data_IF_515112650784
#
_entry.id   IF_515112650784
#
_cell.length_a   1.000
_cell.length_b   1.000
_cell.length_c   1.000
_cell.angle_alpha   90.00
_cell.angle_beta   90.00
_cell.angle_gamma   90.00
#
_symmetry.space_group_name_H-M   'P 1'
#
loop_
_entity.id
_entity.type
_entity.pdbx_description
1 polymer ?
#
# COMPACT_ATOMS: atom_id res chain seq x y z
N UNK A 1 4.01 9.85 -14.33
CA UNK A 1 3.50 10.41 -15.47
C UNK A 1 3.39 9.35 -16.82
N UNK A 2 3.52 9.60 -18.10
CA UNK A 2 3.42 8.07 -19.12
C UNK A 2 4.96 7.71 -19.04
N UNK A 3 5.74 8.65 -18.64
CA UNK A 3 6.95 8.20 -19.07
C UNK A 3 7.94 7.19 -18.05
N UNK A 4 7.09 7.13 -16.45
CA UNK A 4 7.08 6.58 -15.76
C UNK A 4 6.77 4.94 -16.03
N UNK A 5 5.73 4.53 -16.92
CA UNK A 5 5.23 3.30 -17.47
C UNK A 5 6.11 2.76 -18.30
N UNK A 6 6.74 3.16 -19.67
CA UNK A 6 7.79 3.39 -20.61
C UNK A 6 8.98 2.41 -20.00
N UNK A 7 9.34 3.88 -18.67
CA UNK A 7 11.01 3.35 -18.26
C UNK A 7 10.59 2.04 -17.57
N UNK A 8 9.25 1.47 -16.55
CA UNK A 8 9.65 0.18 -16.43
C UNK A 8 9.14 -0.63 -17.13
N UNK A 9 8.69 -0.39 -18.10
CA UNK A 9 8.67 -1.62 -19.19
C UNK A 9 10.09 -2.11 -19.96
N UNK A 10 10.36 -0.58 -20.25
CA UNK A 10 12.01 -0.65 -21.07
C UNK A 10 12.97 -1.44 -20.14
N UNK A 11 13.02 -1.14 -18.46
CA UNK A 11 13.95 -1.80 -17.76
C UNK A 11 13.82 -3.23 -18.00
N UNK A 12 12.75 -3.92 -17.27
CA UNK A 12 11.91 -5.20 -17.71
C UNK A 12 12.04 -6.13 -19.20
N UNK A 13 12.25 -5.05 -19.74
CA UNK A 13 12.76 -6.01 -21.41
C UNK A 13 14.35 -6.23 -21.09
N UNK A 14 15.32 -5.11 -20.92
CA UNK A 14 16.57 -5.92 -20.50
C UNK A 14 16.95 -6.80 -19.18
N UNK A 15 16.21 -6.69 -17.72
CA UNK A 15 16.09 -7.72 -16.99
C UNK A 15 14.70 -8.01 -16.36
N UNK A 16 14.47 -9.04 -17.12
CA UNK A 16 13.03 -9.91 -17.02
C UNK A 16 13.01 -10.60 -15.60
N UNK A 17 13.72 -10.79 -14.92
CA UNK A 17 13.72 -11.55 -13.89
C UNK A 17 13.79 -10.92 -12.29
N UNK A 18 13.62 -9.18 -12.65
CA UNK A 18 13.48 -7.79 -11.53
C UNK A 18 12.27 -7.51 -11.93
N UNK A 19 12.34 -7.11 -10.33
CA UNK A 19 10.80 -5.52 -10.45
C UNK A 19 11.30 -4.80 -10.35
N UNK A 20 10.66 -3.49 -10.84
CA UNK A 20 10.87 -2.40 -10.75
C UNK A 20 9.42 -1.84 -10.48
N UNK A 21 9.74 -0.17 -9.20
CA UNK A 21 8.74 0.46 -8.96
C UNK A 21 9.22 1.55 -8.59
N UNK A 22 8.14 2.46 -9.13
CA UNK A 22 7.99 4.00 -8.49
C UNK A 22 7.14 3.93 -7.26
N UNK A 23 7.55 5.31 -6.23
CA UNK A 23 6.89 5.63 -5.44
C UNK A 23 5.68 6.78 -5.56
N UNK A 24 4.68 6.80 -5.13
CA UNK A 24 3.68 7.60 -5.38
C UNK A 24 4.53 9.22 -5.03
N UNK A 25 4.09 10.33 -5.96
CA UNK A 25 4.90 11.69 -5.95
C UNK A 25 3.93 12.26 -4.76
N UNK A 26 3.30 12.10 -3.88
CA UNK A 26 2.44 13.22 -3.01
C UNK A 26 3.21 12.65 -1.73
N UNK A 27 3.38 14.32 -0.95
CA UNK A 27 3.21 13.54 0.46
C UNK A 27 2.46 12.37 1.02
N UNK A 28 2.81 12.18 2.68
CA UNK A 28 2.15 10.90 3.13
C UNK A 28 1.96 9.56 2.76
N UNK A 29 2.01 9.64 0.96
CA UNK A 29 1.87 8.54 0.55
C UNK A 29 3.06 8.04 0.03
N UNK A 30 4.10 8.16 0.34
CA UNK A 30 5.15 7.94 -0.22
C UNK A 30 6.49 8.68 -0.78
N UNK A 31 6.13 9.86 -1.26
CA UNK A 31 7.02 10.91 -1.48
C UNK A 31 7.82 11.64 -0.82
N UNK A 32 9.30 11.34 -0.99
CA UNK A 32 10.37 11.49 -0.38
C UNK A 32 11.42 12.66 -1.09
N UNK A 33 11.67 12.78 -2.75
CA UNK A 33 12.05 13.31 -3.32
C UNK A 33 11.12 13.92 -4.29
N UNK A 34 10.25 14.84 -4.82
CA UNK A 34 9.63 15.71 -4.97
C UNK A 34 10.33 16.27 -6.49
N UNK A 35 11.61 16.17 -6.74
CA UNK A 35 12.06 16.73 -8.05
C UNK A 35 13.09 15.36 -8.53
N UNK A 36 13.16 14.26 -8.69
CA UNK A 36 13.63 13.44 -9.51
C UNK A 36 12.52 12.20 -9.42
N UNK A 37 12.81 11.34 -10.70
CA UNK A 37 12.37 9.83 -10.86
C UNK A 37 13.16 9.25 -10.13
N UNK A 38 12.89 8.64 -8.96
CA UNK A 38 13.75 7.49 -8.26
C UNK A 38 12.80 6.09 -8.55
N UNK A 39 13.27 4.86 -8.57
CA UNK A 39 13.19 3.73 -8.59
C UNK A 39 13.56 3.13 -7.80
N UNK A 40 12.86 2.11 -7.61
CA UNK A 40 13.43 0.84 -6.54
C UNK A 40 13.26 -0.80 -7.26
N UNK A 41 14.41 -1.68 -7.42
CA UNK A 41 13.83 -3.00 -7.87
C UNK A 41 14.96 -3.42 -7.69
N UNK A 42 14.69 -5.32 -7.37
CA UNK A 42 15.52 -6.23 -7.14
C UNK A 42 15.21 -7.21 -7.60
N UNK A 43 15.11 -8.63 -7.33
CA UNK A 43 14.86 -9.96 -7.56
C UNK A 43 14.56 -10.66 -6.78
N UNK A 44 13.72 -9.77 -5.41
CA UNK A 44 12.88 -10.40 -4.01
C UNK A 44 11.75 -10.50 -5.00
N UNK A 45 10.78 -11.62 -4.55
CA UNK A 45 9.07 -11.92 -4.79
C UNK A 45 8.37 -11.97 -3.48
N UNK A 46 7.55 -10.52 -3.59
CA UNK A 46 6.93 -10.06 -2.22
C UNK A 46 6.02 -11.04 -2.42
N UNK A 47 4.74 -10.22 -0.90
CA UNK A 47 3.74 -11.24 -1.01
C UNK A 47 2.70 -10.23 -2.00
N UNK A 48 2.92 -9.43 -2.23
CA UNK A 48 1.35 -8.91 -3.22
C UNK A 48 1.72 -9.61 -4.49
N UNK A 49 3.29 -10.13 -4.97
CA UNK A 49 3.01 -10.49 -6.60
C UNK A 49 2.46 -11.60 -6.97
N UNK A 50 2.19 -12.61 -5.28
CA UNK A 50 1.09 -13.25 -5.72
C UNK A 50 0.01 -13.58 -4.97
N UNK A 51 -0.85 -11.84 -4.79
CA UNK A 51 -1.91 -11.86 -4.23
C UNK A 51 -3.18 -12.24 -4.84
N UNK A 52 -4.02 -13.30 -3.99
CA UNK A 52 -4.61 -13.63 -5.43
C UNK A 52 -5.83 -12.17 -6.13
N UNK A 53 -6.38 -12.61 -6.95
CA UNK A 53 -7.44 -11.76 -7.91
C UNK A 53 -8.68 -11.99 -7.48
N UNK A 54 -9.46 -10.94 -7.06
CA UNK A 54 -10.74 -10.72 -6.68
C UNK A 54 -11.72 -10.49 -7.97
N UNK A 55 -11.37 -9.78 -8.70
CA UNK A 55 -12.12 -9.56 -10.26
C UNK A 55 -11.32 -9.32 -11.12
N UNK A 56 -11.24 -10.50 -12.47
CA UNK A 56 -10.73 -10.63 -13.53
C UNK A 56 -11.21 -9.68 -14.55
N UNK A 57 -11.01 -8.76 -15.56
CA UNK A 57 -11.52 -7.97 -16.55
C UNK A 57 -10.55 -8.00 -18.02
N UNK A 58 -11.04 -8.82 -19.17
CA UNK A 58 -10.45 -7.96 -20.22
C UNK A 58 -10.95 -6.76 -21.69
N UNK A 59 -9.52 -6.19 -21.67
CA UNK A 59 -9.66 -4.69 -21.69
C UNK A 59 -8.76 -4.70 -22.85
N UNK A 60 -8.95 -4.21 -24.16
CA UNK A 60 -7.61 -4.13 -24.94
C UNK A 60 -6.59 -4.97 -25.51
N UNK A 61 -7.35 -6.11 -25.26
CA UNK A 61 -6.45 -7.45 -25.55
C UNK A 61 -5.27 -8.00 -24.64
N UNK A 62 -5.68 -6.74 -22.99
CA UNK A 62 -4.79 -7.12 -21.70
C UNK A 62 -5.65 -7.78 -20.40
N UNK A 63 -5.15 -8.29 -19.64
CA UNK A 63 -6.07 -8.51 -18.29
C UNK A 63 -6.31 -7.34 -17.51
N UNK A 64 -7.12 -7.23 -16.72
CA UNK A 64 -6.86 -5.74 -15.68
C UNK A 64 -7.60 -6.77 -14.32
N UNK A 65 -6.86 -6.77 -13.48
CA UNK A 65 -7.08 -7.53 -12.30
C UNK A 65 -7.56 -6.81 -10.89
N UNK A 66 -8.39 -6.76 -10.54
CA UNK A 66 -8.87 -6.30 -8.79
C UNK A 66 -7.72 -7.26 -8.34
N UNK A 67 -6.70 -7.04 -7.36
CA UNK A 67 -6.15 -7.81 -6.46
C UNK A 67 -6.99 -7.95 -5.16
N UNK A 68 -6.71 -9.19 -4.37
CA UNK A 68 -7.33 -9.18 -3.05
C UNK A 68 -5.62 -8.93 -2.17
N UNK A 69 -5.52 -7.16 -1.79
CA UNK A 69 -4.78 -7.06 -1.00
C UNK A 69 -5.02 -5.78 -0.56
N UNK A 70 -4.65 -5.24 0.58
CA UNK A 70 -4.85 -4.55 1.69
C UNK A 70 -5.15 -3.03 1.26
N UNK A 71 -3.98 -2.62 0.47
CA UNK A 71 -4.30 -1.35 -0.86
C UNK A 71 -5.13 -1.93 -2.06
N UNK A 72 -5.84 -0.79 -2.62
CA UNK A 72 -6.38 -1.05 -3.65
C UNK A 72 -5.54 -1.33 -4.66
N UNK A 73 -5.40 -2.11 -5.64
CA UNK A 73 -4.26 -2.35 -6.44
C UNK A 73 -5.25 -2.90 -7.52
N UNK A 74 -4.77 -2.70 -8.74
CA UNK A 74 -5.42 -3.15 -10.43
C UNK A 74 -3.58 -3.35 -11.19
N UNK A 75 -4.11 -4.51 -11.29
CA UNK A 75 -2.98 -5.54 -12.10
C UNK A 75 -3.23 -5.66 -13.49
N UNK A 76 -2.20 -5.24 -14.11
CA UNK A 76 -2.63 -5.12 -15.97
C UNK A 76 -1.20 -6.24 -16.39
N UNK A 77 -1.83 -6.98 -17.33
CA UNK A 77 -1.24 -8.27 -17.73
C UNK A 77 -1.30 -8.58 -19.29
N UNK A 78 -0.33 -8.31 -20.22
CA UNK A 78 0.14 -8.24 -21.65
C UNK A 78 1.28 -8.69 -21.89
N UNK A 79 1.86 -9.42 -22.74
CA UNK A 79 2.88 -9.56 -23.66
C UNK A 79 3.33 -8.24 -24.09
N UNK A 80 2.00 -7.34 -25.02
CA UNK A 80 2.30 -6.51 -25.57
C UNK A 80 2.14 -5.19 -24.49
N UNK A 81 3.74 -4.28 -24.29
CA UNK A 81 4.06 -3.58 -23.26
C UNK A 81 3.03 -2.17 -23.52
N UNK A 82 2.74 -1.68 -25.08
CA UNK A 82 2.77 -0.46 -25.29
C UNK A 82 0.73 -0.59 -24.84
N UNK A 83 0.54 -1.31 -25.09
CA UNK A 83 -0.88 -1.93 -24.18
C UNK A 83 -1.17 -1.34 -22.60
N UNK A 84 0.30 -2.39 -22.02
CA UNK A 84 -0.08 -1.80 -20.33
C UNK A 84 0.41 -0.79 -20.18
N UNK A 85 1.30 0.20 -20.71
CA UNK A 85 1.59 1.68 -21.08
C UNK A 85 0.47 2.87 -21.19
N UNK A 86 -0.19 2.37 -21.86
CA UNK A 86 -1.38 2.82 -22.53
C UNK A 86 -2.56 2.94 -21.42
N UNK A 87 -2.84 1.60 -20.99
CA UNK A 87 -4.01 1.27 -19.53
C UNK A 87 -3.18 1.85 -18.04
N UNK A 88 -2.07 1.83 -18.00
CA UNK A 88 -1.39 2.69 -17.20
C UNK A 88 -1.80 3.90 -17.20
N UNK A 89 -0.99 4.37 -17.92
CA UNK A 89 -1.15 6.03 -18.20
C UNK A 89 -2.74 6.74 -18.37
N UNK A 90 -3.81 5.60 -18.29
CA UNK A 90 -5.62 6.05 -18.55
C UNK A 90 -5.97 6.19 -16.97
N UNK A 91 -5.51 4.96 -16.58
CA UNK A 91 -5.80 4.69 -15.23
C UNK A 91 -5.30 5.65 -14.00
N UNK A 92 -3.80 6.19 -14.25
CA UNK A 92 -3.13 7.41 -13.58
C UNK A 92 -4.15 8.53 -13.91
N UNK A 93 -4.47 9.04 -15.34
CA UNK A 93 -5.21 10.18 -15.35
C UNK A 93 -6.55 9.86 -14.96
N UNK A 94 -7.26 9.00 -15.26
CA UNK A 94 -8.37 9.09 -14.36
C UNK A 94 -8.67 8.89 -12.61
N UNK A 95 -7.60 8.30 -12.45
CA UNK A 95 -7.60 8.21 -10.68
C UNK A 95 -7.52 9.63 -9.95
N UNK A 96 -6.19 10.52 -10.89
CA UNK A 96 -5.73 11.78 -10.61
C UNK A 96 -7.20 12.64 -10.42
N UNK A 97 -8.50 12.57 -11.00
CA UNK A 97 -9.63 13.45 -11.16
C UNK A 97 -10.81 12.79 -10.62
N UNK A 98 -9.73 11.46 -10.03
CA UNK A 98 -11.87 10.85 -9.66
C UNK A 98 -12.36 11.36 -8.45
N UNK A 99 -13.56 11.31 -7.56
CA UNK A 99 -13.99 11.79 -6.76
C UNK A 99 -14.86 10.65 -5.99
N UNK A 100 -14.91 10.51 -5.09
CA UNK A 100 -16.00 9.53 -4.48
C UNK A 100 -15.97 10.04 -2.94
N UNK A 101 -17.08 11.28 -2.84
CA UNK A 101 -17.43 11.83 -1.52
C UNK A 101 -17.59 10.68 -0.34
N UNK A 102 -18.66 10.20 -0.88
CA UNK A 102 -19.10 8.63 0.18
C UNK A 102 -18.07 8.01 1.02
N UNK A 103 -17.03 7.43 0.42
CA UNK A 103 -16.04 6.77 0.69
C UNK A 103 -14.63 8.03 1.37
N UNK A 104 -14.79 9.34 0.83
CA UNK A 104 -13.86 10.16 1.50
C UNK A 104 -12.58 10.36 0.03
N UNK A 105 -12.96 10.01 -0.39
CA UNK A 105 -12.05 10.16 -2.12
C UNK A 105 -12.16 11.27 -2.54
N UNK A 106 -10.84 12.63 -2.37
CA UNK A 106 -11.22 13.47 -2.98
C UNK A 106 -10.31 13.89 -3.94
N UNK A 107 -9.92 14.58 -5.57
CA UNK A 107 -9.33 14.42 -5.87
C UNK A 107 -8.39 15.67 -5.49
N UNK A 108 -8.86 16.64 -5.16
CA UNK A 108 -8.34 18.16 -4.64
C UNK A 108 -8.70 18.51 -3.49
N UNK A 109 -8.39 19.56 -2.70
CA UNK A 109 -8.96 20.64 -2.02
C UNK A 109 -8.06 21.83 -2.39
N UNK A 110 -9.05 22.91 -1.31
CA UNK A 110 -8.14 24.61 -1.56
C UNK A 110 -8.86 24.86 -2.86
N UNK A 111 -8.26 26.08 -3.13
CA UNK A 111 -8.62 27.40 -4.11
C UNK A 111 -7.43 27.74 -4.74
N UNK A 112 -7.28 28.18 -6.16
CA UNK A 112 -6.37 28.51 -6.54
C UNK A 112 -4.94 28.30 -6.36
N UNK A 113 -3.68 29.11 -5.88
CA UNK A 113 -2.89 28.94 -5.47
C UNK A 113 -2.31 28.03 -5.09
N UNK A 114 -3.43 27.37 -3.69
CA UNK A 114 -3.54 26.50 -2.61
C UNK A 114 -4.01 25.37 -2.79
N UNK A 115 -4.40 24.78 -4.40
CA UNK A 115 -4.92 23.78 -4.79
C UNK A 115 -3.97 22.51 -4.30
N UNK A 116 -4.12 21.49 -3.72
CA UNK A 116 -3.67 20.66 -3.59
C UNK A 116 -4.38 19.14 -4.32
N UNK A 117 -3.79 18.85 -4.77
CA UNK A 117 -3.85 17.07 -5.56
C UNK A 117 -3.91 15.92 -4.60
N UNK A 118 -4.63 15.21 -4.45
CA UNK A 118 -4.39 14.45 -3.47
C UNK A 118 -4.09 12.96 -3.96
N UNK A 119 -5.27 12.21 -5.44
CA UNK A 119 -4.76 11.28 -5.97
C UNK A 119 -3.50 10.93 -6.40
N UNK A 120 -3.11 10.14 -6.58
CA UNK A 120 -1.81 9.32 -7.31
C UNK A 120 -1.83 8.01 -7.13
N UNK A 121 -0.37 7.20 -7.97
CA UNK A 121 -0.70 5.84 -7.90
C UNK A 121 0.56 5.45 -6.91
N UNK A 122 0.86 4.45 -6.72
CA UNK A 122 2.60 3.59 -6.89
C UNK A 122 2.28 2.65 -7.99
N UNK A 123 3.40 2.74 -8.56
CA UNK A 123 3.22 1.84 -9.94
C UNK A 123 4.58 0.85 -9.80
N UNK A 124 4.28 -0.66 -9.95
CA UNK A 124 5.28 -1.47 -9.92
C UNK A 124 5.26 -2.52 -10.70
N UNK A 125 6.08 -2.97 -11.38
CA UNK A 125 6.17 -3.71 -12.95
C UNK A 125 7.34 -4.96 -12.43
N UNK A 126 6.79 -6.03 -13.67
CA UNK A 126 7.80 -7.44 -13.26
C UNK A 126 7.61 -8.40 -14.71
N UNK A 127 8.17 -9.12 -14.75
CA UNK A 127 7.45 -9.77 -15.83
C UNK A 127 7.04 -11.06 -15.16
N UNK A 128 5.99 -12.06 -15.91
CA UNK A 128 6.00 -13.36 -16.02
C UNK A 128 6.19 -14.41 -17.43
N UNK A 129 7.34 -15.10 -17.44
CA UNK A 129 7.20 -15.77 -18.94
C UNK A 129 7.68 -14.57 -20.06
N UNK A 130 6.64 -14.79 -20.93
CA UNK A 130 6.15 -13.87 -21.79
C UNK A 130 5.95 -12.23 -21.31
N UNK A 131 4.64 -12.41 -20.50
CA UNK A 131 4.01 -11.04 -20.38
C UNK A 131 4.81 -10.30 -19.22
N UNK A 132 4.37 -9.03 -19.72
CA UNK A 132 4.44 -7.84 -18.76
C UNK A 132 3.51 -7.68 -17.54
N UNK A 133 3.84 -7.09 -16.74
CA UNK A 133 3.58 -6.98 -15.47
C UNK A 133 2.86 -5.60 -14.62
N UNK A 134 1.95 -4.87 -14.73
CA UNK A 134 2.31 -3.95 -14.23
C UNK A 134 1.25 -3.94 -12.55
N UNK A 135 1.28 -3.25 -11.58
CA UNK A 135 0.45 -3.33 -10.29
C UNK A 135 0.21 -1.44 -10.37
N UNK A 136 -1.04 -1.33 -10.39
CA UNK A 136 -1.35 0.32 -10.26
C UNK A 136 -1.84 0.36 -8.72
N UNK A 137 -1.36 0.56 -8.08
CA UNK A 137 -1.92 0.88 -6.51
C UNK A 137 -2.34 2.14 -6.06
N UNK A 138 -3.77 2.44 -6.25
CA UNK A 138 -4.57 3.76 -5.83
C UNK A 138 -4.16 4.52 -5.20
N UNK A 139 -3.65 5.65 -4.55
CA UNK A 139 -2.98 6.38 -3.43
C UNK A 139 -3.74 7.78 -3.21
N UNK A 140 -4.62 8.24 -1.66
CA UNK A 140 -4.41 9.39 -1.30
C UNK A 140 -4.20 9.61 -0.80
N UNK A 141 -3.54 11.18 -0.37
CA UNK A 141 -3.02 11.56 0.69
C UNK A 141 -3.94 12.75 1.66
N UNK A 142 -5.36 12.09 1.51
CA UNK A 142 -6.23 13.60 1.98
C UNK A 142 -6.31 13.50 3.83
N UNK A 143 -6.07 14.28 4.56
CA UNK A 143 -6.35 14.36 5.37
C UNK A 143 -7.66 15.35 6.11
N UNK A 144 -8.15 15.02 7.36
CA UNK A 144 -9.37 15.63 7.85
C UNK A 144 -9.18 15.83 9.41
N UNK A 145 -10.40 16.68 9.95
CA UNK A 145 -10.56 17.01 11.60
C UNK A 145 -10.20 15.35 12.16
N UNK A 146 -10.67 14.37 11.80
CA UNK A 146 -10.86 12.92 12.31
C UNK A 146 -8.88 12.31 11.74
N UNK A 147 -8.58 12.12 10.79
CA UNK A 147 -7.71 11.91 10.57
C UNK A 147 -6.52 13.05 10.06
N UNK A 148 -6.02 13.35 10.49
CA UNK A 148 -5.04 14.65 10.41
C UNK A 148 -3.53 13.81 10.12
N UNK A 149 -3.16 13.01 10.12
CA UNK A 149 -2.21 12.23 9.26
C UNK A 149 -2.46 11.80 8.17
N UNK A 150 -4.25 12.20 7.47
CA UNK A 150 -4.01 11.53 6.61
C UNK A 150 -5.26 9.85 6.39
N UNK A 151 -6.53 10.62 5.52
CA UNK A 151 -7.87 9.21 6.28
C UNK A 151 -7.35 8.03 5.38
N UNK A 152 -6.50 7.80 4.49
CA UNK A 152 -5.47 6.71 3.87
C UNK A 152 -4.09 6.49 4.13
N UNK A 153 -3.62 6.76 5.82
CA UNK A 153 -2.59 6.44 5.87
C UNK A 153 -2.89 5.55 7.40
N UNK A 154 -1.77 5.36 8.06
CA UNK A 154 -1.57 4.78 9.39
C UNK A 154 -2.48 5.53 10.16
N UNK A 155 -3.54 5.03 11.44
CA UNK A 155 -4.13 5.76 12.13
C UNK A 155 -3.95 5.67 12.95
N UNK A 156 -3.89 6.83 14.22
CA UNK A 156 -3.08 7.00 15.42
C UNK A 156 -2.99 5.64 16.19
N UNK A 157 -4.58 4.96 16.15
CA UNK A 157 -3.87 3.41 17.08
C UNK A 157 -2.78 2.75 16.49
N UNK A 158 -1.93 2.69 15.32
CA UNK A 158 -0.99 1.97 14.74
C UNK A 158 0.21 2.84 15.06
N UNK A 159 0.46 4.34 15.77
CA UNK A 159 1.75 4.99 15.23
C UNK A 159 2.63 4.14 16.18
N UNK A 160 2.25 3.54 17.27
CA UNK A 160 2.92 2.99 18.47
C UNK A 160 4.35 2.45 17.69
N UNK A 161 3.75 1.20 16.45
CA UNK A 161 4.64 0.83 15.84
C UNK A 161 5.11 1.77 14.50
N UNK A 162 4.28 1.94 13.50
CA UNK A 162 4.48 2.51 12.09
C UNK A 162 3.65 4.16 11.87
N UNK A 163 3.97 5.29 12.05
CA UNK A 163 3.46 6.50 12.03
C UNK A 163 4.00 7.22 10.39
N UNK A 164 5.37 6.44 9.83
CA UNK A 164 5.86 7.11 9.28
C UNK A 164 5.59 7.19 7.64
N UNK A 165 5.89 7.36 6.04
CA UNK A 165 4.90 7.21 5.11
C UNK A 165 5.67 5.60 4.81
N UNK A 166 4.32 5.30 3.85
CA UNK A 166 4.09 3.69 3.29
C UNK A 166 4.69 4.24 2.22
N UNK A 167 5.62 3.28 1.75
CA UNK A 167 6.90 3.71 0.51
C UNK A 167 6.49 2.22 -0.04
N UNK A 168 7.26 2.04 -1.47
CA UNK A 168 7.37 0.73 -1.89
C UNK A 168 7.09 -0.53 -1.63
N UNK A 169 7.99 -0.87 -0.73
CA UNK A 169 8.52 -1.95 0.10
C UNK A 169 7.12 -2.46 0.69
N UNK A 170 6.69 -1.45 1.50
CA UNK A 170 5.85 -1.81 2.70
C UNK A 170 4.50 -1.98 1.44
N UNK A 171 4.15 -1.44 0.68
CA UNK A 171 2.97 -1.55 -0.07
C UNK A 171 3.09 -3.37 -0.42
N UNK A 172 4.02 -3.31 -1.23
CA UNK A 172 4.42 -4.94 -1.65
C UNK A 172 4.69 -5.89 -0.52
N UNK A 173 4.25 -5.68 0.80
CA UNK A 173 4.45 -6.62 2.08
C UNK A 173 5.04 -6.72 2.63
N UNK A 174 5.97 -6.18 2.95
CA UNK A 174 7.64 -6.38 3.55
C UNK A 174 7.40 -5.06 4.70
N UNK A 175 7.16 -5.13 5.89
CA UNK A 175 7.28 -3.98 6.56
C UNK A 175 8.80 -3.33 6.88
N UNK A 176 9.33 -2.17 6.62
CA UNK A 176 10.47 -1.78 6.84
C UNK A 176 9.97 -0.93 8.26
N UNK A 177 10.67 -1.39 9.65
CA UNK A 177 10.49 -0.74 10.78
C UNK A 177 11.13 0.57 11.14
N UNK A 178 10.92 1.41 11.50
CA UNK A 178 12.07 2.37 12.24
C UNK A 178 13.37 1.90 13.50
N UNK A 179 14.11 2.22 13.42
CA UNK A 179 15.20 1.73 14.07
C UNK A 179 14.58 2.60 15.65
N UNK A 180 14.04 2.70 16.03
CA UNK A 180 13.45 3.53 17.26
C UNK A 180 12.71 2.48 18.16
N UNK A 181 11.97 0.96 17.36
CA UNK A 181 11.21 0.46 17.90
C UNK A 181 12.30 -0.38 18.28
N UNK A 182 13.47 -0.99 18.09
CA UNK A 182 14.31 -2.19 17.93
C UNK A 182 14.18 -2.59 19.93
N UNK A 183 14.63 -1.35 20.69
CA UNK A 183 14.53 -1.35 21.84
C UNK A 183 13.14 -1.47 22.81
N UNK A 184 12.24 -0.51 21.88
CA UNK A 184 11.05 -0.73 22.85
C UNK A 184 10.55 -2.23 22.37
N UNK A 185 10.64 -3.05 21.37
CA UNK A 185 10.29 -4.21 20.85
C UNK A 185 10.77 -5.18 21.64
N UNK A 186 11.96 -4.87 22.41
CA UNK A 186 13.05 -5.73 22.93
C UNK A 186 12.30 -5.84 24.46
N UNK A 187 11.59 -4.61 25.27
CA UNK A 187 10.84 -4.61 26.27
C UNK A 187 9.57 -5.21 26.41
N UNK A 188 8.65 -5.21 25.55
CA UNK A 188 7.63 -5.79 25.32
C UNK A 188 8.21 -7.33 25.14
N UNK A 189 9.01 -7.62 24.46
CA UNK A 189 9.85 -9.22 24.58
C UNK A 189 9.58 -9.59 26.24
N UNK A 190 10.54 -9.17 26.67
CA UNK A 190 10.70 -9.20 28.45
C UNK A 190 10.27 -8.93 28.81
N UNK A 191 8.81 -8.13 29.36
CA UNK A 191 7.86 -8.63 29.78
C UNK A 191 6.66 -9.96 29.44
N UNK A 192 6.82 -10.16 28.23
CA UNK A 192 6.09 -11.22 28.01
C UNK A 192 6.94 -12.29 28.59
N UNK A 193 8.24 -12.42 28.59
CA UNK A 193 8.95 -13.57 29.25
C UNK A 193 8.92 -13.54 30.81
N UNK A 194 8.53 -12.75 31.31
CA UNK A 194 8.62 -12.29 32.68
C UNK A 194 9.72 -11.97 33.50
N UNK A 195 10.99 -11.27 32.48
CA UNK A 195 12.25 -10.44 32.88
C UNK A 195 12.16 -9.29 33.55
N UNK A 196 10.91 -8.30 33.10
CA UNK A 196 10.18 -7.58 33.33
C UNK A 196 9.29 -7.04 33.91
N UNK A 197 8.72 -5.66 33.89
CA UNK A 197 7.34 -5.69 34.09
C UNK A 197 7.40 -4.40 34.00
N UNK A 198 5.89 -3.91 33.54
CA UNK A 198 5.33 -2.46 32.77
C UNK A 198 6.41 -1.54 33.74
N UNK A 199 5.91 -1.29 35.10
CA UNK A 199 6.74 -0.78 36.37
C UNK A 199 8.44 -0.26 36.33
N UNK A 200 9.22 -1.48 35.38
CA UNK A 200 10.30 -1.31 35.21
C UNK A 200 10.46 -0.45 33.56
N UNK A 201 9.29 0.22 33.05
CA UNK A 201 9.61 1.12 31.69
C UNK A 201 9.00 2.83 32.06
N UNK A 202 9.70 3.93 31.43
CA UNK A 202 9.24 4.94 31.64
C UNK A 202 7.61 5.36 31.54
N UNK A 203 7.15 6.06 32.38
CA UNK A 203 5.84 6.04 32.24
C UNK A 203 5.08 6.07 30.92
N UNK A 204 5.62 6.95 30.31
CA UNK A 204 5.12 7.22 28.77
C UNK A 204 5.78 6.33 27.70
N UNK A 205 5.55 4.82 28.34
CA UNK A 205 6.32 4.16 27.18
C UNK A 205 5.45 3.66 26.03
N UNK A 206 5.43 3.80 24.78
CA UNK A 206 4.75 3.59 23.88
C UNK A 206 4.17 2.84 23.41
N UNK A 207 4.04 1.47 23.79
CA UNK A 207 3.76 -0.06 23.83
C UNK A 207 2.84 -0.30 25.20
N UNK A 208 2.27 0.50 25.75
CA UNK A 208 2.07 0.29 27.18
C UNK A 208 0.70 -0.57 26.88
N UNK A 209 -0.27 -0.55 26.34
CA UNK A 209 -1.39 -0.87 26.24
C UNK A 209 -1.64 -1.64 25.10
N UNK A 210 -0.82 -1.93 24.52
CA UNK A 210 -0.37 -3.41 23.36
C UNK A 210 -0.04 -4.19 24.31
N UNK A 211 0.95 -3.80 25.46
CA UNK A 211 1.85 -4.91 26.03
C UNK A 211 1.01 -5.70 26.72
N UNK A 212 -0.29 -4.70 27.84
CA UNK A 212 -1.53 -5.14 28.71
C UNK A 212 -1.67 -6.32 27.29
N UNK A 213 -2.47 -5.86 26.60
CA UNK A 213 -3.30 -6.68 25.70
C UNK A 213 -2.39 -8.27 25.64
N UNK A 214 -1.07 -8.32 24.99
CA UNK A 214 -0.61 -9.12 24.48
C UNK A 214 -0.50 -10.03 26.22
N UNK A 215 0.17 -9.06 27.32
CA UNK A 215 0.34 -10.09 28.78
C UNK A 215 -1.00 -11.02 28.64
N UNK A 216 -2.49 -9.91 28.50
CA UNK A 216 -3.51 -10.61 29.17
C UNK A 216 -4.26 -12.11 27.99
N UNK A 217 -3.32 -11.79 26.78
CA UNK A 217 -3.74 -13.21 25.68
C UNK A 217 -2.93 -14.15 25.66
N UNK A 218 -1.44 -13.88 25.94
CA UNK A 218 -0.46 -14.86 26.40
C UNK A 218 0.19 -14.99 26.94
N UNK A 219 -0.01 -14.29 28.47
CA UNK A 219 0.91 -14.31 29.68
C UNK A 219 2.26 -13.59 29.85
N UNK A 220 2.86 -13.54 30.79
CA UNK A 220 4.37 -12.97 31.20
C UNK A 220 5.43 -13.99 31.42
N UNK A 221 5.04 -15.35 31.17
CA UNK A 221 5.88 -16.37 31.78
C UNK A 221 6.48 -17.36 30.38
N UNK A 222 6.76 -17.02 29.35
CA UNK A 222 6.60 -17.59 28.19
C UNK A 222 7.98 -17.17 28.05
N UNK A 223 8.38 -18.55 27.17
CA UNK A 223 9.78 -19.11 26.98
C UNK A 223 10.35 -17.68 26.32
N UNK A 224 12.04 -17.14 26.20
CA UNK A 224 11.84 -16.23 24.97
C UNK A 224 11.99 -15.94 23.76
N UNK A 225 12.30 -16.92 23.25
CA UNK A 225 12.43 -17.57 21.89
C UNK A 225 10.47 -17.65 21.30
N UNK A 226 9.79 -18.28 22.42
CA UNK A 226 8.45 -18.06 21.94
C UNK A 226 7.88 -16.12 22.27
N UNK A 227 8.28 -15.79 23.15
CA UNK A 227 7.67 -14.13 23.22
C UNK A 227 7.94 -13.54 22.10
N UNK A 228 9.69 -13.86 21.84
CA UNK A 228 10.37 -13.08 20.86
C UNK A 228 9.04 -13.54 19.05
N UNK A 229 8.83 -14.41 18.81
CA UNK A 229 8.32 -14.54 17.91
C UNK A 229 6.60 -14.53 17.77
N UNK A 230 6.03 -14.29 19.36
CA UNK A 230 4.94 -13.65 19.51
C UNK A 230 4.84 -12.13 19.14
N UNK A 231 5.77 -11.41 19.80
CA UNK A 231 5.93 -10.28 19.30
C UNK A 231 6.16 -9.66 17.99
N UNK A 232 7.12 -10.66 16.94
CA UNK A 232 6.96 -10.30 15.88
C UNK A 232 5.94 -10.93 15.03
N UNK A 233 5.48 -11.52 15.29
CA UNK A 233 3.66 -11.91 14.73
C UNK A 233 2.65 -11.03 14.80
N UNK A 234 2.56 -10.20 15.79
CA UNK A 234 2.15 -9.23 16.88
C UNK A 234 2.32 -7.99 15.99
N UNK A 235 3.42 -7.47 16.05
CA UNK A 235 3.81 -6.59 14.61
C UNK A 235 3.36 -6.58 13.57
N UNK A 236 3.51 -7.75 12.88
CA UNK A 236 3.23 -7.95 11.63
C UNK A 236 1.87 -7.89 11.50
N UNK A 237 0.82 -8.40 12.61
CA UNK A 237 -0.78 -8.00 12.83
C UNK A 237 -1.28 -6.45 12.17
N UNK A 238 0.06 -5.51 13.12
CA UNK A 238 -0.54 -4.29 13.57
C UNK A 238 -0.15 -3.95 12.13
N UNK A 239 1.03 -4.10 11.34
CA UNK A 239 1.28 -3.47 10.03
C UNK A 239 0.47 -4.09 8.99
N UNK A 240 -0.21 -5.39 9.36
CA UNK A 240 -1.29 -5.63 8.17
C UNK A 240 -2.57 -4.61 8.04
N UNK A 241 -3.18 -3.90 9.52
CA UNK A 241 -3.69 -3.17 9.78
C UNK A 241 -2.88 -2.04 9.06
N UNK A 242 -2.25 -1.65 9.69
CA UNK A 242 -1.48 -0.20 8.59
C UNK A 242 -2.13 -0.38 7.30
N UNK A 243 -1.69 -1.22 6.68
CA UNK A 243 -1.94 -1.31 4.89
C UNK A 243 -3.22 -1.27 4.74
N UNK A 244 -4.07 -1.69 5.57
CA UNK A 244 -5.56 -1.23 5.62
C UNK A 244 -6.29 -0.28 5.74
N UNK A 245 -5.51 0.69 6.38
CA UNK A 245 -5.75 2.23 6.84
C UNK A 245 -5.57 2.64 5.69
N UNK A 246 -4.76 2.74 4.94
CA UNK A 246 -3.86 2.96 3.81
C UNK A 246 -4.39 2.86 2.29
N UNK A 247 -5.93 2.06 2.22
CA UNK A 247 -6.61 1.58 0.92
C UNK A 247 -7.53 2.37 0.76
N UNK A 248 -7.78 2.97 -0.58
CA UNK A 248 -8.80 4.00 -0.93
C UNK A 248 -10.00 3.13 -0.90
N UNK A 249 -10.15 2.01 -1.61
CA UNK A 249 -11.49 1.64 -1.35
C UNK A 249 -11.25 0.06 -0.39
N UNK A 250 -11.87 0.28 0.42
CA UNK A 250 -12.28 -0.93 1.29
C UNK A 250 -11.67 -1.84 1.03
N UNK A 251 -11.74 -3.14 2.16
CA UNK A 251 -11.95 -4.50 1.81
C UNK A 251 -13.05 -5.12 1.93
N UNK A 252 -14.19 -4.56 1.72
CA UNK A 252 -15.66 -4.38 2.35
C UNK A 252 -16.98 -4.59 0.94
N UNK A 253 -17.82 -5.51 1.03
CA UNK A 253 -18.78 -5.08 -0.32
C UNK A 253 -19.09 -3.43 -0.38
N UNK A 254 -19.09 -2.68 -0.26
CA UNK A 254 -19.23 -1.24 -0.13
C UNK A 254 -18.17 -0.60 -0.89
N UNK A 255 -16.16 -1.08 -0.39
CA UNK A 255 -15.16 -0.57 -1.41
C UNK A 255 -14.63 -0.90 -2.79
N UNK A 256 -15.71 -2.68 -3.38
CA UNK A 256 -15.84 -3.40 -4.12
C UNK A 256 -16.69 -2.72 -5.11
N UNK A 257 -17.72 -1.79 -4.89
CA UNK A 257 -18.42 -1.90 -5.78
C UNK A 257 -18.12 -0.14 -6.16
N UNK A 258 -17.20 0.29 -4.91
CA UNK A 258 -16.22 1.97 -5.04
C UNK A 258 -15.56 1.68 -6.40
N UNK A 259 -14.79 -0.01 -5.99
CA UNK A 259 -13.80 -0.16 -7.37
C UNK A 259 -14.46 -0.28 -8.83
N UNK A 260 -15.81 -1.14 -8.57
CA UNK A 260 -16.15 -0.98 -10.06
C UNK A 260 -17.05 0.11 -10.57
N UNK A 261 -17.46 0.93 -9.86
CA UNK A 261 -17.56 2.19 -10.71
C UNK A 261 -16.97 3.26 -10.73
N UNK A 262 -15.61 2.96 -10.39
CA UNK A 262 -14.30 3.85 -10.63
C UNK A 262 -14.06 3.42 -12.06
N UNK A 263 -13.64 1.86 -12.16
CA UNK A 263 -13.29 1.10 -13.33
C UNK A 263 -14.16 1.36 -14.61
N UNK A 264 -15.81 1.75 -14.20
CA UNK A 264 -16.67 1.69 -15.02
C UNK A 264 -16.29 3.35 -15.66
N UNK A 265 -16.39 4.16 -14.69
CA UNK A 265 -16.27 5.52 -15.26
C UNK A 265 -14.97 5.89 -16.06
N UNK A 266 -13.59 5.04 -15.66
CA UNK A 266 -12.09 4.93 -16.26
C UNK A 266 -12.64 4.43 -17.98
N UNK A 267 -13.30 3.02 -17.99
CA UNK A 267 -13.90 3.07 -19.10
C UNK A 267 -14.36 3.63 -20.15
N UNK A 268 -15.64 4.27 -19.39
CA UNK A 268 -16.71 5.24 -19.87
C UNK A 268 -15.71 6.20 -20.58
N UNK A 269 -15.21 7.18 -20.07
CA UNK A 269 -13.70 8.12 -20.20
C UNK A 269 -13.05 8.18 -21.53
N UNK A 270 -12.63 6.67 -21.63
CA UNK A 270 -11.40 6.22 -22.71
C UNK A 270 -12.07 5.07 -23.94
N UNK A 271 -13.49 5.22 -23.64
CA UNK A 271 -14.08 4.51 -24.65
C UNK A 271 -14.14 2.97 -24.67
N UNK A 272 -14.02 2.37 -23.66
CA UNK A 272 -13.31 0.95 -23.48
C UNK A 272 -14.37 -0.21 -23.00
N UNK A 273 -14.13 -0.97 -23.58
CA UNK A 273 -15.26 -1.81 -23.40
C UNK A 273 -14.49 -3.07 -22.35
N UNK A 274 -15.10 -3.55 -21.31
CA UNK A 274 -14.83 -4.97 -20.88
C UNK A 274 -15.48 -6.34 -21.53
N UNK A 275 -14.55 -7.07 -21.91
CA UNK A 275 -14.91 -8.53 -22.40
C UNK A 275 -15.32 -9.46 -20.94
N UNK A 276 -16.44 -10.22 -21.54
CA UNK A 276 -16.22 -11.44 -20.32
C UNK A 276 -15.29 -12.14 -20.09
N UNK A 277 -14.26 -13.01 -19.95
CA UNK A 277 -13.71 -13.88 -19.70
C UNK A 277 -14.41 -15.23 -20.90
#
# INVERSE_FOLDING_TARGET
DRMTFVRICDFLTLFPGMFIGSNADLPIVGGSILSHDHFQGGMWTFPMTNAPVLKSLRVAGASLEHLRWPLTTLRLRSPDRTVLETLGEQLLLSWREYEDRERGILARSGSGEREEQHNTVTVIGRRRGAEYEIDVVLRNNRCDTQYPDGIFHAHKERHHIKKENIGLIEVMGLAILPPRLESSLNDVTAILSGEKTLSDLPQYFPHTEWTVELATRFGTTLPADEAERIVRNEVGTVFSKVLRDCGVFKATEDGEKGVERFLSSWAAQWGRSFASD
#
